data_IF_259761411521
#
_entry.id   IF_259761411521
#
_cell.length_a   1.000
_cell.length_b   1.000
_cell.length_c   1.000
_cell.angle_alpha   90.00
_cell.angle_beta   90.00
_cell.angle_gamma   90.00
#
_symmetry.space_group_name_H-M   'P 1'
#
loop_
_entity.id
_entity.type
_entity.pdbx_description
1 polymer ?
#
# COMPACT_ATOMS: atom_id res chain seq x y z
N UNK A 1 -13.27 -12.08 5.01
CA UNK A 1 -12.02 -12.42 4.32
C UNK A 1 -11.99 -11.05 3.70
N UNK A 2 -12.44 -9.73 3.12
CA UNK A 2 -11.54 -9.15 3.13
C UNK A 2 -10.92 -8.47 4.05
N UNK A 3 -11.93 -8.05 5.62
CA UNK A 3 -10.78 -7.65 6.40
C UNK A 3 -9.61 -8.65 7.25
N UNK A 4 -9.64 -9.97 6.81
CA UNK A 4 -8.24 -10.60 6.85
C UNK A 4 -7.00 -10.39 5.91
N UNK A 5 -7.66 -10.16 4.73
CA UNK A 5 -6.74 -9.50 3.39
C UNK A 5 -6.22 -8.27 4.09
N UNK A 6 -7.16 -7.22 4.69
CA UNK A 6 -6.61 -5.94 4.99
C UNK A 6 -5.61 -5.89 6.10
N UNK A 7 -6.05 -6.46 7.01
CA UNK A 7 -4.96 -7.35 8.36
C UNK A 7 -3.71 -7.50 7.75
N UNK A 8 -3.74 -8.14 6.77
CA UNK A 8 -2.19 -9.18 6.19
C UNK A 8 -1.53 -7.87 5.89
N UNK A 9 -2.20 -6.55 4.62
CA UNK A 9 -1.40 -5.97 3.98
C UNK A 9 -1.12 -4.96 4.91
N UNK A 10 -1.95 -4.72 6.47
CA UNK A 10 -1.45 -3.76 7.21
C UNK A 10 0.06 -4.16 8.00
N UNK A 11 0.35 -5.39 8.48
CA UNK A 11 0.74 -6.15 8.58
C UNK A 11 2.41 -6.22 7.91
N UNK A 12 1.84 -6.52 6.85
CA UNK A 12 3.60 -7.11 5.80
C UNK A 12 3.75 -4.91 5.65
N UNK A 13 3.18 -4.49 5.07
CA UNK A 13 3.56 -3.27 4.31
C UNK A 13 3.66 -2.36 5.22
N UNK A 14 3.20 -1.99 6.44
CA UNK A 14 3.41 -0.75 7.81
C UNK A 14 4.91 -1.61 7.80
N UNK A 15 5.07 -2.74 8.67
CA UNK A 15 5.98 -3.04 9.23
C UNK A 15 7.27 -3.01 8.66
N UNK A 16 7.16 -3.28 7.32
CA UNK A 16 8.50 -2.84 6.22
C UNK A 16 8.62 -1.60 5.86
N UNK A 17 7.48 -0.74 5.74
CA UNK A 17 7.86 0.72 5.79
C UNK A 17 8.65 1.16 7.47
N UNK A 18 8.01 0.68 8.25
CA UNK A 18 8.63 1.04 9.85
C UNK A 18 10.47 0.71 9.71
N UNK A 19 10.70 -0.68 9.19
CA UNK A 19 12.01 -1.36 9.17
C UNK A 19 13.26 -0.30 8.80
N UNK A 20 12.13 0.39 7.61
CA UNK A 20 13.38 0.93 6.51
C UNK A 20 13.89 2.24 7.03
N UNK A 21 15.25 2.18 7.39
CA UNK A 21 16.06 3.55 7.81
C UNK A 21 15.54 4.87 6.98
N UNK A 22 15.26 5.83 7.46
CA UNK A 22 14.24 6.93 7.32
C UNK A 22 15.41 7.87 6.41
N UNK A 23 16.74 7.60 6.09
CA UNK A 23 18.21 8.13 5.21
C UNK A 23 18.36 7.20 4.06
N UNK A 24 16.72 6.32 4.11
CA UNK A 24 16.96 5.25 2.97
C UNK A 24 15.39 5.36 2.17
N UNK A 25 14.63 6.36 2.60
CA UNK A 25 13.01 6.45 2.09
C UNK A 25 13.44 7.61 0.41
N UNK A 26 14.53 7.99 0.02
CA UNK A 26 14.71 9.06 -0.59
C UNK A 26 15.47 8.34 -1.95
N UNK A 27 15.96 6.51 -1.42
CA UNK A 27 16.73 5.73 -2.70
C UNK A 27 16.14 4.95 -3.62
N UNK A 28 16.08 4.70 -4.80
CA UNK A 28 16.09 4.07 -6.16
C UNK A 28 16.71 2.72 -5.97
N UNK A 29 16.25 1.85 -6.38
CA UNK A 29 17.03 0.33 -6.52
C UNK A 29 18.31 1.06 -7.52
N UNK A 30 18.48 1.22 -8.35
CA UNK A 30 19.20 1.76 -9.70
C UNK A 30 19.23 2.68 -9.87
N UNK A 31 20.13 4.17 -9.45
CA UNK A 31 19.60 5.20 -10.34
C UNK A 31 20.22 5.27 -11.91
N UNK A 32 19.53 5.92 -12.82
CA UNK A 32 20.05 5.43 -14.19
C UNK A 32 20.02 4.53 -15.04
N UNK A 33 18.98 3.65 -14.93
CA UNK A 33 18.75 2.22 -15.95
C UNK A 33 17.21 2.76 -16.82
N UNK A 34 16.62 2.98 -15.57
CA UNK A 34 14.94 3.52 -16.03
C UNK A 34 14.10 4.18 -15.59
N UNK A 35 13.80 5.48 -16.52
CA UNK A 35 13.25 6.51 -16.12
C UNK A 35 12.18 6.09 -14.95
N UNK A 36 11.44 7.39 -14.51
CA UNK A 36 10.65 7.31 -13.61
C UNK A 36 10.21 5.96 -12.71
N UNK A 37 11.44 5.09 -12.18
CA UNK A 37 11.62 4.52 -11.15
C UNK A 37 11.57 5.51 -9.76
N UNK A 38 10.47 4.84 -8.57
CA UNK A 38 9.70 5.46 -7.53
C UNK A 38 11.22 5.22 -6.66
N UNK A 39 11.44 6.15 -5.72
CA UNK A 39 12.19 6.19 -4.48
C UNK A 39 11.75 4.93 -3.78
N UNK A 40 11.81 4.48 -2.57
CA UNK A 40 11.17 3.55 -1.25
C UNK A 40 10.21 4.38 -0.92
N UNK A 41 10.36 5.35 -0.58
CA UNK A 41 9.29 6.74 -0.08
C UNK A 41 8.46 6.61 -0.89
N UNK A 42 8.75 7.02 -2.48
CA UNK A 42 7.34 7.03 -2.98
C UNK A 42 6.72 5.66 -3.51
N UNK A 43 6.93 4.61 -3.39
CA UNK A 43 6.46 3.19 -3.20
C UNK A 43 5.39 3.09 -2.27
N UNK A 44 5.89 3.84 -1.07
CA UNK A 44 5.19 3.44 0.20
C UNK A 44 3.73 4.97 -0.27
N UNK A 45 3.85 5.77 -0.33
CA UNK A 45 3.20 6.49 -0.58
C UNK A 45 2.32 6.71 -1.83
N UNK A 46 2.82 6.27 -2.91
CA UNK A 46 1.95 5.63 -4.46
C UNK A 46 1.05 4.49 -3.86
N UNK A 47 1.55 3.76 -2.98
CA UNK A 47 0.52 2.72 -2.28
C UNK A 47 -0.18 2.97 -1.40
N UNK A 48 -0.39 4.01 -0.47
CA UNK A 48 -1.36 4.52 0.46
C UNK A 48 -2.14 5.93 -0.63
N UNK A 49 -1.87 6.29 -1.52
CA UNK A 49 -2.78 6.88 -2.49
C UNK A 49 -3.55 5.95 -3.44
N UNK A 50 -3.38 4.72 -4.01
CA UNK A 50 -3.69 4.00 -4.31
C UNK A 50 -4.60 3.30 -3.89
N UNK A 51 -4.38 3.31 -2.14
CA UNK A 51 -5.43 2.60 -1.19
C UNK A 51 -7.14 3.55 -0.82
N UNK A 52 -6.62 4.74 -0.85
CA UNK A 52 -7.11 5.40 -0.26
C UNK A 52 -8.37 6.22 -1.95
N UNK A 53 -7.99 5.88 -3.24
CA UNK A 53 -8.44 6.19 -4.45
C UNK A 53 -9.42 4.71 -4.75
N UNK A 54 -8.68 3.77 -4.39
CA UNK A 54 -9.93 2.68 -4.39
C UNK A 54 -10.69 2.29 -3.34
N UNK A 55 -10.14 2.53 -2.50
CA UNK A 55 -11.38 2.45 -1.14
C UNK A 55 -12.57 3.16 -1.42
N UNK A 56 -12.28 4.71 -1.68
CA UNK A 56 -13.50 5.67 -2.01
C UNK A 56 -14.14 5.33 -3.45
N UNK A 57 -13.89 4.44 -4.38
CA UNK A 57 -14.60 3.85 -5.51
C UNK A 57 -15.24 2.79 -4.73
N UNK A 58 -14.85 2.29 -3.61
CA UNK A 58 -15.94 1.07 -2.90
C UNK A 58 -16.69 1.54 -1.96
N UNK A 59 -15.91 2.99 -1.31
CA UNK A 59 -17.37 4.15 -0.83
C UNK A 59 -18.44 4.40 -2.04
N UNK A 60 -18.23 4.68 -3.29
CA UNK A 60 -18.97 6.08 -3.54
C UNK A 60 -18.80 7.56 -3.39
N UNK A 61 -17.43 7.37 -2.68
CA UNK A 61 -16.93 8.53 -2.25
C UNK A 61 -16.02 9.43 -3.12
N UNK A 62 -15.60 10.75 -3.01
CA UNK A 62 -14.34 11.21 -3.37
C UNK A 62 -13.25 11.08 -2.41
N UNK A 63 -12.44 10.59 -3.26
CA UNK A 63 -11.26 10.54 -2.11
C UNK A 63 -10.69 11.14 -1.42
N UNK A 64 -9.98 10.81 -0.08
CA UNK A 64 -9.43 12.61 0.80
C UNK A 64 -8.24 13.29 0.20
N UNK A 65 -7.53 12.36 -0.44
CA UNK A 65 -6.47 13.03 -1.67
C UNK A 65 -6.53 13.27 -2.88
N UNK A 66 -6.13 13.79 -3.75
CA UNK A 66 -5.40 13.61 -4.62
C UNK A 66 -4.24 12.81 -5.50
N UNK A 67 -4.45 12.34 -6.44
CA UNK A 67 -3.66 10.97 -6.91
C UNK A 67 -2.09 12.15 -7.06
N UNK A 68 -1.94 13.49 -7.13
CA UNK A 68 -0.73 13.82 -6.89
C UNK A 68 0.33 13.72 -8.42
N UNK A 69 1.43 13.66 -8.40
CA UNK A 69 2.33 13.75 -9.45
C UNK A 69 2.90 12.04 -9.90
N UNK A 70 2.48 11.61 -10.73
CA UNK A 70 3.08 10.07 -10.85
C UNK A 70 2.03 9.19 -9.76
N UNK A 71 0.85 10.20 -9.37
CA UNK A 71 0.11 8.71 -8.23
C UNK A 71 0.88 8.64 -7.10
N UNK A 72 1.84 9.61 -6.77
CA UNK A 72 2.13 9.46 -5.20
C UNK A 72 2.18 10.56 -4.46
N UNK A 73 0.57 10.64 -4.70
CA UNK A 73 -0.17 11.29 -3.31
C UNK A 73 0.10 12.68 -3.21
N UNK A 74 0.19 13.49 -1.95
CA UNK A 74 0.52 14.78 -1.74
C UNK A 74 2.07 15.27 -2.04
N UNK A 75 2.45 16.45 -2.45
CA UNK A 75 3.89 16.70 -2.98
C UNK A 75 4.70 17.13 -1.63
N UNK A 76 4.27 16.95 -0.52
CA UNK A 76 4.48 17.95 0.64
C UNK A 76 4.95 16.86 1.67
N UNK A 77 4.57 16.00 1.52
CA UNK A 77 4.94 14.77 2.69
C UNK A 77 6.42 14.25 1.74
N UNK A 78 7.33 14.57 2.78
CA UNK A 78 8.51 14.18 2.53
C UNK A 78 9.13 13.42 3.52
N UNK A 79 8.95 13.58 5.20
CA UNK A 79 9.79 12.75 6.31
C UNK A 79 8.84 11.12 6.45
N UNK A 80 9.50 10.76 6.46
CA UNK A 80 9.33 9.13 7.07
C UNK A 80 8.25 9.45 8.09
N UNK A 81 7.78 10.05 9.11
CA UNK A 81 7.07 10.16 10.24
C UNK A 81 5.77 10.39 8.98
N UNK A 82 5.50 11.64 8.26
CA UNK A 82 4.52 11.91 7.64
C UNK A 82 4.06 11.04 6.08
N UNK A 83 4.79 9.87 5.89
CA UNK A 83 4.80 9.15 4.86
C UNK A 83 4.06 7.94 5.87
N UNK A 84 4.55 7.75 6.97
CA UNK A 84 3.61 6.36 7.77
C UNK A 84 2.50 7.07 8.50
N UNK A 85 2.40 8.06 9.08
CA UNK A 85 1.00 8.79 8.93
C UNK A 85 -0.15 8.60 7.89
N UNK A 86 0.42 8.99 6.70
CA UNK A 86 -0.29 9.40 5.40
C UNK A 86 -0.53 7.39 5.53
N UNK A 87 0.05 6.72 5.52
CA UNK A 87 -0.50 5.04 5.25
C UNK A 87 -1.13 4.75 6.04
N UNK A 88 -1.04 4.83 7.27
CA UNK A 88 -1.69 4.53 8.16
C UNK A 88 -3.51 4.98 8.13
N UNK A 89 -3.00 6.49 7.64
CA UNK A 89 -4.95 7.16 7.07
C UNK A 89 -5.07 6.39 5.90
N UNK A 90 -5.13 5.85 4.82
CA UNK A 90 -5.38 4.96 3.74
C UNK A 90 -5.73 3.55 4.49
N UNK A 91 -4.68 3.10 5.57
CA UNK A 91 -5.29 1.64 5.98
C UNK A 91 -6.76 1.48 6.76
N UNK A 92 -6.70 2.94 7.35
CA UNK A 92 -7.84 3.08 8.31
C UNK A 92 -9.40 3.00 6.97
N UNK A 93 -8.88 4.35 6.01
CA UNK A 93 -9.97 4.55 5.05
C UNK A 93 -10.34 3.34 4.52
N UNK A 94 -9.59 2.56 4.15
CA UNK A 94 -9.66 1.41 3.51
C UNK A 94 -10.47 0.56 4.43
N UNK A 95 -10.11 0.34 5.84
CA UNK A 95 -11.32 -0.62 6.54
C UNK A 95 -12.42 -0.37 6.53
N UNK A 96 -12.79 1.04 6.40
CA UNK A 96 -14.34 1.35 6.48
C UNK A 96 -14.77 1.06 4.96
N UNK A 97 -14.26 0.87 3.82
CA UNK A 97 -14.67 0.66 2.68
C UNK A 97 -14.83 -1.20 3.04
N UNK A 98 -14.02 -1.09 3.48
CA UNK A 98 -14.49 -3.18 3.31
C UNK A 98 -15.09 -3.73 3.78
N UNK A 99 -15.33 -3.35 4.95
CA UNK A 99 -16.84 -2.94 6.29
C UNK A 99 -17.91 -2.60 5.36
N UNK A 100 -17.75 -1.54 4.66
CA UNK A 100 -19.13 -1.10 3.53
C UNK A 100 -19.90 -2.48 2.72
N UNK A 101 -19.09 -3.55 2.60
CA UNK A 101 -19.27 -4.73 1.38
C UNK A 101 -19.85 -5.82 2.62
N UNK A 102 -21.43 -5.65 1.84
CA UNK A 102 -22.23 -6.96 2.27
C UNK A 102 -22.36 -7.82 1.15
N UNK A 103 -23.14 -8.89 1.86
CA UNK A 103 -23.77 -10.00 0.62
C UNK A 103 -24.60 -8.92 -0.21
N UNK A 104 -25.43 -7.92 0.36
CA UNK A 104 -26.38 -7.81 0.00
C UNK A 104 -25.78 -6.89 -1.45
N UNK A 105 -24.96 -6.12 -1.27
CA UNK A 105 -23.88 -5.36 -2.16
C UNK A 105 -22.82 -5.25 -2.83
N UNK A 106 -22.11 -6.66 -2.59
CA UNK A 106 -21.22 -7.27 -3.16
C UNK A 106 -20.43 -7.07 -4.93
N UNK A 107 -21.95 -7.26 -5.35
CA UNK A 107 -22.22 -7.43 -6.84
C UNK A 107 -22.77 -6.38 -7.25
N UNK A 108 -22.85 -5.30 -6.50
CA UNK A 108 -23.17 -3.65 -7.11
C UNK A 108 -22.13 -2.99 -8.20
N UNK A 109 -22.51 -2.80 -9.21
CA UNK A 109 -21.42 -2.29 -9.81
C UNK A 109 -21.04 -1.15 -9.45
N UNK A 110 -19.91 -0.58 -9.45
CA UNK A 110 -19.00 0.32 -9.19
C UNK A 110 -18.14 1.00 -9.84
N UNK A 111 -17.20 2.28 -10.28
CA UNK A 111 -16.57 2.56 -11.31
C UNK A 111 -15.05 2.07 -10.61
N UNK A 112 -14.85 1.98 -11.80
CA UNK A 112 -12.96 1.68 -11.44
C UNK A 112 -12.26 1.83 -12.97
N UNK A 113 -11.19 1.50 -12.45
CA UNK A 113 -9.68 2.02 -13.69
C UNK A 113 -10.31 1.36 -14.76
N UNK A 114 -11.38 0.08 -14.64
CA UNK A 114 -11.18 -0.90 -16.12
C UNK A 114 -12.43 -1.18 -16.59
N UNK A 115 -13.49 0.38 -16.33
CA UNK A 115 -14.83 0.20 -16.40
C UNK A 115 -15.61 -0.01 -15.15
N UNK A 116 -16.57 -0.68 -14.97
CA UNK A 116 -18.26 -0.77 -14.11
C UNK A 116 -17.24 -2.28 -13.73
N UNK A 117 -16.97 -2.37 -12.14
CA UNK A 117 -17.06 -3.90 -11.73
C UNK A 117 -17.66 -4.34 -10.90
N UNK A 118 -17.89 -5.43 -9.82
CA UNK A 118 -18.75 -5.70 -9.20
C UNK A 118 -17.52 -4.95 -7.53
N UNK A 119 -18.23 -4.25 -6.51
CA UNK A 119 -17.91 -3.98 -5.70
C UNK A 119 -16.91 -4.60 -5.03
N UNK A 120 -16.84 -5.90 -4.69
CA UNK A 120 -16.42 -7.06 -3.92
C UNK A 120 -15.33 -7.22 -4.60
N UNK A 121 -14.82 -7.18 -5.98
CA UNK A 121 -13.61 -7.29 -7.06
C UNK A 121 -13.21 -6.11 -7.06
N UNK A 122 -13.38 -4.60 -6.76
CA UNK A 122 -12.67 -3.34 -6.50
C UNK A 122 -12.22 -3.28 -5.34
N UNK A 123 -12.66 -3.88 -4.07
CA UNK A 123 -12.47 -4.12 -3.04
C UNK A 123 -11.40 -4.92 -3.08
N UNK A 124 -11.47 -6.45 -3.31
CA UNK A 124 -10.12 -6.84 -3.38
C UNK A 124 -9.00 -6.31 -4.38
N UNK A 125 -9.16 -5.59 -5.26
CA UNK A 125 -7.72 -4.41 -5.44
C UNK A 125 -7.38 -4.00 -4.41
N UNK A 126 -7.74 -3.57 -3.51
CA UNK A 126 -6.97 -2.83 -2.58
C UNK A 126 -5.64 -4.29 -2.28
N UNK A 127 -6.01 -5.25 -1.36
CA UNK A 127 -4.72 -6.11 -1.28
C UNK A 127 -3.79 -6.61 -2.27
N UNK A 128 -4.42 -6.40 -3.65
CA UNK A 128 -3.74 -7.03 -4.84
C UNK A 128 -2.92 -5.83 -4.91
N UNK A 129 -3.23 -5.02 -5.35
CA UNK A 129 -2.40 -3.64 -5.76
C UNK A 129 -1.30 -3.43 -4.45
N UNK A 130 -1.88 -4.01 -3.18
CA UNK A 130 -0.69 -3.14 -1.95
C UNK A 130 0.30 -4.36 -2.55
N UNK A 131 0.00 -5.92 -2.32
CA UNK A 131 0.91 -6.97 -2.96
C UNK A 131 1.78 -6.77 -3.74
N UNK A 132 1.74 -6.36 -4.79
CA UNK A 132 2.02 -5.90 -5.96
C UNK A 132 3.27 -5.08 -5.44
N UNK A 133 2.66 -4.09 -4.67
CA UNK A 133 3.75 -3.30 -4.48
C UNK A 133 4.63 -3.42 -3.21
N UNK A 134 4.08 -3.74 -2.66
CA UNK A 134 5.10 -4.70 -1.21
C UNK A 134 6.09 -5.80 -1.31
N UNK A 135 5.83 -6.75 -2.90
CA UNK A 135 7.24 -7.35 -3.51
C UNK A 135 8.14 -6.33 -4.11
N UNK A 136 7.91 -5.61 -4.19
CA UNK A 136 9.03 -4.39 -4.87
C UNK A 136 9.52 -3.92 -3.62
N UNK A 137 8.87 -3.13 -2.42
CA UNK A 137 9.40 -2.87 -1.23
C UNK A 137 10.65 -3.80 -0.39
N UNK A 138 10.41 -4.69 -0.84
CA UNK A 138 10.84 -6.00 0.10
C UNK A 138 12.34 -6.22 -0.83
N UNK A 139 12.03 -6.12 -2.40
CA UNK A 139 13.55 -6.22 -3.17
C UNK A 139 14.17 -4.89 -2.94
N UNK A 140 13.79 -3.39 -2.58
CA UNK A 140 14.29 -2.63 -2.14
C UNK A 140 15.37 -2.67 -0.70
N UNK A 141 14.52 -3.39 0.44
CA UNK A 141 15.13 -3.23 1.71
C UNK A 141 16.38 -3.82 1.59
N UNK A 142 15.92 -5.11 1.09
CA UNK A 142 17.12 -6.46 0.91
C UNK A 142 18.53 -6.27 0.38
N UNK A 143 17.79 -5.27 -0.67
CA UNK A 143 19.40 -4.48 -1.88
C UNK A 143 20.13 -3.16 -0.42
N UNK A 144 19.27 -2.61 0.50
CA UNK A 144 19.81 -1.69 1.61
C UNK A 144 20.31 -2.69 2.46
N UNK A 145 20.27 -4.18 2.88
CA UNK A 145 20.33 -4.68 3.94
C UNK A 145 19.88 -4.41 5.11
N UNK A 146 18.25 -4.45 4.93
CA UNK A 146 17.11 -3.99 5.72
C UNK A 146 16.53 -5.63 5.41
N UNK A 147 16.57 -6.54 6.86
CA UNK A 147 15.71 -7.83 6.39
C UNK A 147 14.61 -7.76 6.52
N UNK A 148 13.51 -7.81 5.65
CA UNK A 148 11.83 -7.73 6.19
C UNK A 148 11.54 -8.68 7.20
N UNK A 149 10.53 -7.78 7.97
CA UNK A 149 9.89 -8.31 8.86
C UNK A 149 9.09 -9.74 9.17
N UNK A 150 8.11 -9.86 8.06
CA UNK A 150 7.41 -11.30 7.80
C UNK A 150 8.73 -12.32 7.42
N UNK A 151 10.04 -12.18 6.72
CA UNK A 151 11.32 -12.99 6.73
C UNK A 151 11.65 -13.33 8.07
N UNK A 152 11.77 -12.65 8.70
CA UNK A 152 12.38 -12.94 10.46
C UNK A 152 11.67 -14.20 11.03
N UNK A 153 12.27 -15.61 11.26
CA UNK A 153 11.64 -16.34 12.02
C UNK A 153 11.24 -15.66 13.22
N UNK A 154 9.70 -16.59 12.93
CA UNK A 154 9.00 -16.07 14.26
C UNK A 154 9.53 -17.42 15.59
N UNK A 155 10.56 -17.11 16.46
CA UNK A 155 10.46 -18.10 17.70
C UNK A 155 11.45 -18.99 17.32
N UNK A 156 12.49 -19.29 17.74
CA UNK A 156 13.42 -20.65 18.01
C UNK A 156 13.24 -21.64 17.53
N UNK A 157 14.25 -21.96 16.63
CA UNK A 157 15.35 -22.98 16.85
C UNK A 157 16.31 -22.40 15.49
N UNK A 158 17.42 -22.15 16.03
CA UNK A 158 18.84 -21.97 15.13
C UNK A 158 18.84 -23.50 14.67
N UNK A 159 19.25 -23.14 13.53
CA UNK A 159 19.93 -24.69 13.04
C UNK A 159 21.22 -24.66 13.57
N UNK A 160 21.32 -25.83 14.21
CA UNK A 160 22.72 -26.28 14.62
C UNK A 160 23.32 -26.99 13.56
#
# INVERSE_FOLDING_TARGET
MFHDQLSLVEHEVVSLAEAMPANRYDVAPIAGTVDGMRTFGEQVMHLATMIYMTAALVLEERAPYGPGAHNNGPDELRSKEEILTFLAGAIAYARRAVTSVTVDNHLDPVPSAFGSMPRAAVAAGIAFHSFNHYGQMVVYARMHGVTPPASVPTGGESPA
#
